data_IF_673203846338
#
_entry.id   IF_673203846338
#
_cell.length_a   1.000
_cell.length_b   1.000
_cell.length_c   1.000
_cell.angle_alpha   90.00
_cell.angle_beta   90.00
_cell.angle_gamma   90.00
#
_symmetry.space_group_name_H-M   'P 1'
#
loop_
_entity.id
_entity.type
_entity.pdbx_description
1 polymer ?
#
# COMPACT_ATOMS: atom_id res chain seq x y z
N UNK A 1 -3.55 13.77 4.86
CA UNK A 1 -3.86 12.94 3.94
C UNK A 1 -4.46 13.59 3.29
N UNK A 2 -5.62 13.65 2.63
CA UNK A 2 -6.37 14.13 1.69
C UNK A 2 -5.87 15.46 1.11
N UNK A 3 -5.14 16.48 1.79
CA UNK A 3 -4.52 17.39 1.80
C UNK A 3 -3.66 17.03 0.50
N UNK A 4 -2.66 16.76 0.69
CA UNK A 4 -1.49 16.36 0.06
C UNK A 4 -1.71 15.48 -0.83
N UNK A 5 -2.52 14.79 -1.52
CA UNK A 5 -2.72 13.91 -2.60
C UNK A 5 -3.37 15.40 -3.38
N UNK A 6 -4.51 16.48 -3.16
CA UNK A 6 -4.43 17.17 -4.07
C UNK A 6 -3.27 17.88 -4.29
N UNK A 7 -2.14 18.20 -4.07
CA UNK A 7 -0.89 19.17 -4.00
C UNK A 7 -0.02 18.10 -4.99
N UNK A 8 0.74 17.32 -4.21
CA UNK A 8 1.11 16.45 -4.74
C UNK A 8 0.76 14.87 -5.12
N UNK A 9 -0.10 14.05 -5.39
CA UNK A 9 -0.45 12.68 -5.86
C UNK A 9 0.52 11.26 -5.76
N UNK A 10 1.40 12.20 -6.24
CA UNK A 10 2.75 10.93 -6.29
C UNK A 10 3.67 10.66 -4.94
N UNK A 11 3.90 11.91 -4.11
CA UNK A 11 4.51 12.02 -3.02
C UNK A 11 3.40 11.25 -1.76
N UNK A 12 2.40 11.88 -2.12
CA UNK A 12 1.14 11.29 -1.05
C UNK A 12 1.39 9.92 -1.04
N UNK A 13 1.21 9.43 -2.55
CA UNK A 13 1.11 7.68 -2.77
C UNK A 13 2.30 6.98 -2.05
N UNK A 14 3.56 7.54 -2.27
CA UNK A 14 4.99 7.45 -1.66
C UNK A 14 5.08 7.15 -0.31
N UNK A 15 3.97 7.99 0.34
CA UNK A 15 3.92 8.29 1.75
C UNK A 15 3.12 6.87 2.40
N UNK A 16 1.95 6.82 1.84
CA UNK A 16 1.08 5.84 2.35
C UNK A 16 1.97 4.57 2.01
N UNK A 17 2.43 3.83 1.04
CA UNK A 17 3.74 2.42 1.02
C UNK A 17 4.20 2.81 1.97
N UNK A 18 5.43 4.26 2.47
CA UNK A 18 6.04 3.98 3.55
C UNK A 18 5.21 4.09 4.83
N UNK A 19 4.13 4.65 5.26
CA UNK A 19 3.69 4.28 6.10
C UNK A 19 2.89 2.53 6.15
N UNK A 20 2.68 2.12 5.32
CA UNK A 20 2.28 0.63 4.95
C UNK A 20 3.43 -0.39 5.52
N UNK A 21 4.53 -0.15 5.16
CA UNK A 21 6.24 -0.41 5.44
C UNK A 21 6.13 -0.03 7.18
N UNK A 22 6.03 0.61 7.52
CA UNK A 22 6.36 0.72 8.76
C UNK A 22 5.38 0.04 9.91
N UNK A 23 4.23 -0.08 9.57
CA UNK A 23 3.23 -0.93 10.10
C UNK A 23 3.31 -2.31 9.94
N UNK A 24 3.53 -2.97 8.83
CA UNK A 24 4.22 -4.57 8.50
C UNK A 24 5.64 -4.44 9.58
N UNK A 25 6.69 -3.15 9.87
CA UNK A 25 7.51 -3.76 10.54
C UNK A 25 7.57 -4.03 11.86
N UNK A 26 6.47 -2.91 12.72
CA UNK A 26 5.81 -2.74 13.82
C UNK A 26 5.06 -4.49 14.09
N UNK A 27 4.58 -5.07 13.09
CA UNK A 27 3.62 -6.78 13.00
C UNK A 27 4.51 -7.49 13.13
N UNK A 28 5.80 -7.27 12.41
CA UNK A 28 6.94 -8.80 12.36
C UNK A 28 6.87 -8.82 11.25
N UNK A 29 6.28 -8.15 10.13
CA UNK A 29 7.05 -8.94 9.07
C UNK A 29 7.54 -8.15 7.89
N UNK A 30 8.46 -9.36 7.61
CA UNK A 30 9.93 -8.65 6.73
C UNK A 30 9.18 -7.48 5.97
N UNK A 31 9.94 -6.37 5.66
CA UNK A 31 9.83 -5.60 5.03
C UNK A 31 11.07 -5.16 3.94
N UNK A 32 11.12 -6.02 3.09
CA UNK A 32 12.26 -6.18 2.15
C UNK A 32 11.90 -5.28 0.66
N UNK A 33 12.78 -4.72 0.12
CA UNK A 33 13.40 -3.92 -0.96
C UNK A 33 12.03 -4.43 -2.08
N UNK A 34 11.86 -5.91 -1.91
CA UNK A 34 11.36 -6.78 -3.10
C UNK A 34 9.45 -6.83 -2.56
N UNK A 35 9.25 -5.89 -3.02
CA UNK A 35 7.68 -5.82 -3.22
C UNK A 35 6.61 -7.49 -3.16
N UNK A 36 6.94 -7.75 -4.35
CA UNK A 36 6.28 -9.13 -4.18
C UNK A 36 6.48 -10.16 -3.25
N UNK A 37 7.75 -10.04 -2.59
CA UNK A 37 8.06 -10.97 -1.77
C UNK A 37 7.85 -10.39 -0.28
N UNK A 38 7.84 -9.54 -0.17
CA UNK A 38 6.54 -8.98 1.36
C UNK A 38 5.26 -8.65 0.73
N UNK A 39 4.33 -8.64 -0.62
CA UNK A 39 3.20 -8.86 -0.62
C UNK A 39 2.86 -10.65 -0.32
N UNK A 40 4.06 -11.47 -0.84
CA UNK A 40 3.65 -13.06 -0.37
C UNK A 40 4.06 -13.27 1.06
N UNK A 41 4.60 -12.56 2.00
CA UNK A 41 4.69 -12.95 3.12
C UNK A 41 3.29 -12.64 4.04
N UNK A 42 2.74 -11.31 3.60
CA UNK A 42 1.22 -10.89 3.96
C UNK A 42 0.27 -11.95 3.79
N UNK A 43 0.35 -12.43 2.64
CA UNK A 43 -0.94 -12.98 1.49
C UNK A 43 -0.98 -14.25 2.45
N UNK A 44 -0.13 -14.64 3.53
CA UNK A 44 -0.61 -16.15 4.11
C UNK A 44 -1.66 -15.54 5.32
N UNK A 45 -1.72 -14.21 6.34
CA UNK A 45 -2.36 -13.83 6.98
C UNK A 45 -3.52 -12.59 6.73
N UNK A 46 -3.20 -12.21 5.43
CA UNK A 46 -4.19 -11.25 4.95
C UNK A 46 -4.27 -11.42 3.55
N UNK A 47 -5.26 -12.63 3.30
CA UNK A 47 -5.09 -12.97 1.57
C UNK A 47 -6.11 -11.76 1.28
N UNK A 48 -7.32 -11.82 1.74
CA UNK A 48 -8.32 -10.78 1.61
C UNK A 48 -8.11 -9.21 0.72
N UNK A 49 -6.66 -8.92 1.64
CA UNK A 49 -5.85 -7.05 1.21
C UNK A 49 -4.89 -7.16 0.37
N UNK A 50 -4.18 -8.44 0.38
CA UNK A 50 -2.81 -8.32 -0.62
C UNK A 50 -3.05 -8.12 -1.98
N UNK A 51 -4.46 -8.81 -2.31
CA UNK A 51 -4.79 -8.41 -3.87
C UNK A 51 -4.51 -6.82 -3.83
N UNK A 52 -5.34 -5.69 -2.90
CA UNK A 52 -5.46 -4.29 -3.30
C UNK A 52 -4.03 -3.96 -2.90
N UNK A 53 -3.41 -4.51 -2.00
CA UNK A 53 -1.97 -4.28 -2.23
C UNK A 53 -1.23 -4.30 -3.55
N UNK A 54 -0.99 -5.28 -4.04
CA UNK A 54 -0.49 -5.55 -5.48
C UNK A 54 -1.36 -4.24 -6.34
N UNK A 55 -2.31 -4.56 -6.39
CA UNK A 55 -3.16 -3.38 -7.47
C UNK A 55 -3.15 -2.39 -7.07
N UNK A 56 -3.07 -1.70 -5.83
CA UNK A 56 -2.39 -0.38 -5.89
C UNK A 56 -1.04 0.17 -6.05
N UNK A 57 -0.09 -1.05 -5.71
CA UNK A 57 1.59 -0.79 -6.62
C UNK A 57 1.75 -0.96 -7.75
N UNK A 58 0.60 -1.60 -8.86
CA UNK A 58 0.50 -1.61 -9.73
C UNK A 58 0.19 -0.41 -10.35
N UNK A 59 -1.07 0.18 -9.72
CA UNK A 59 -1.41 1.51 -10.41
C UNK A 59 -0.46 2.65 -10.21
N UNK A 60 0.35 2.42 -8.55
CA UNK A 60 1.28 3.68 -8.31
C UNK A 60 2.63 3.66 -9.45
N UNK A 61 2.98 2.39 -10.07
CA UNK A 61 4.04 2.73 -10.69
C UNK A 61 3.77 2.64 -12.24
N UNK A 62 2.41 2.82 -12.79
CA UNK A 62 1.89 2.72 -14.21
C UNK A 62 2.19 4.61 -14.08
N UNK A 63 2.86 4.59 -14.92
CA UNK A 63 3.64 6.14 -15.70
C UNK A 63 2.52 6.24 -16.84
N UNK A 64 1.61 7.90 -16.09
CA UNK A 64 1.26 8.29 -17.64
C UNK A 64 1.17 9.76 -17.31
N UNK A 65 1.71 10.19 -18.66
CA UNK A 65 1.96 11.90 -18.86
C UNK A 65 0.82 12.46 -19.46
N UNK A 66 0.04 11.75 -18.59
CA UNK A 66 -1.90 11.91 -18.92
C UNK A 66 -2.69 12.23 -17.98
N UNK A 67 -4.17 12.76 -17.79
CA UNK A 67 -4.91 12.70 -16.25
C UNK A 67 -5.38 11.30 -15.87
N UNK A 68 -5.27 10.57 -16.93
CA UNK A 68 -4.92 9.25 -16.34
C UNK A 68 -4.35 8.57 -15.25
N UNK A 69 -3.21 8.84 -15.08
CA UNK A 69 -2.17 8.88 -13.71
C UNK A 69 -2.87 9.55 -12.71
N UNK A 70 -3.58 10.63 -12.75
CA UNK A 70 -4.11 10.78 -11.47
C UNK A 70 -4.84 10.18 -10.81
N UNK A 71 -5.89 9.65 -11.55
CA UNK A 71 -7.14 8.65 -10.90
C UNK A 71 -6.43 7.48 -10.46
N UNK A 72 -5.36 6.54 -11.20
CA UNK A 72 -4.50 5.88 -10.87
C UNK A 72 -3.95 5.91 -10.00
N UNK A 73 -3.67 6.87 -9.22
CA UNK A 73 -3.08 6.86 -7.61
C UNK A 73 -4.27 7.36 -6.83
N UNK A 74 -5.11 7.76 -6.88
CA UNK A 74 -5.95 7.70 -6.22
C UNK A 74 -7.13 6.92 -5.99
N UNK A 75 -6.98 5.65 -7.04
CA UNK A 75 -7.59 4.29 -6.92
C UNK A 75 -6.13 3.47 -5.83
N UNK A 76 -4.44 3.94 -6.26
CA UNK A 76 -3.60 3.31 -5.46
C UNK A 76 -3.73 3.85 -3.70
N UNK A 77 -4.08 4.93 -3.68
CA UNK A 77 -4.29 5.49 -2.22
C UNK A 77 -5.46 4.51 -1.60
N UNK A 78 -6.57 4.59 -2.35
CA UNK A 78 -7.69 3.57 -1.74
C UNK A 78 -7.63 1.97 -1.37
N UNK A 79 -6.60 1.33 -1.95
CA UNK A 79 -5.87 0.04 -1.97
C UNK A 79 -5.25 0.17 -0.78
N UNK A 80 -4.08 1.03 -0.88
CA UNK A 80 -3.10 0.90 0.81
C UNK A 80 -3.43 1.28 1.82
N UNK A 81 -5.10 2.51 2.08
CA UNK A 81 -5.45 2.42 2.58
C UNK A 81 -6.60 0.94 2.82
N UNK A 82 -7.47 0.35 2.62
CA UNK A 82 -7.86 -0.98 2.98
C UNK A 82 -7.04 -1.77 3.24
N UNK A 83 -5.52 -1.79 2.89
CA UNK A 83 -4.52 -2.55 3.28
C UNK A 83 -4.08 -2.43 4.75
N UNK A 84 -3.83 -0.82 5.59
CA UNK A 84 -3.65 0.17 6.48
C UNK A 84 -4.67 -0.30 7.48
N UNK A 85 -5.99 -0.07 6.93
CA UNK A 85 -6.88 -0.54 8.10
C UNK A 85 -7.24 -2.03 8.35
N UNK A 86 -6.68 -2.96 7.67
CA UNK A 86 -6.40 -4.15 7.83
C UNK A 86 -5.36 -4.61 8.79
N UNK A 87 -4.70 -4.29 8.24
CA UNK A 87 -3.13 -4.01 9.21
C UNK A 87 -3.66 -3.77 11.22
N UNK A 88 -3.71 -2.32 10.56
CA UNK A 88 -4.23 -2.42 12.13
C UNK A 88 -5.10 -2.73 12.70
N UNK A 89 -6.73 -3.21 12.58
CA UNK A 89 -7.40 -4.07 12.91
C UNK A 89 -6.88 -5.20 13.56
N UNK A 90 -6.07 -6.01 12.62
CA UNK A 90 -5.93 -7.19 12.72
C UNK A 90 -5.02 -7.45 14.24
N UNK A 91 -5.15 -8.70 14.42
CA UNK A 91 -4.03 -8.61 16.30
C UNK A 91 -2.69 -9.08 15.22
N UNK A 92 -1.69 -8.90 16.06
CA UNK A 92 -0.44 -9.01 15.43
C UNK A 92 -0.18 -11.12 15.36
N UNK A 93 0.68 -10.92 14.62
CA UNK A 93 1.28 -12.52 14.02
C UNK A 93 1.47 -12.91 14.99
N UNK A 94 1.02 -14.03 16.02
CA UNK A 94 1.44 -14.23 17.80
C UNK A 94 2.61 -15.12 16.78
N UNK A 95 4.08 -15.13 17.15
CA UNK A 95 4.44 -16.26 16.37
C UNK A 95 5.20 -16.44 17.66
#
# INVERSE_FOLDING_TARGET
VQGRFVDDPRGAVSEADSLIRSVMDERGYPVDEDFERRAADISVDHPDVVERYREGHRLARTDAGDESATENLREAMRNYRALFENLVESEPART
#
